data_IF_714464062582
#
_entry.id   IF_714464062582
#
_cell.length_a   1.000
_cell.length_b   1.000
_cell.length_c   1.000
_cell.angle_alpha   90.00
_cell.angle_beta   90.00
_cell.angle_gamma   90.00
#
_symmetry.space_group_name_H-M   'P 1'
#
loop_
_entity.id
_entity.type
_entity.pdbx_description
1 polymer ?
#
# COMPACT_ATOMS: atom_id res chain seq x y z
N UNK A 1 6.07 -29.74 -26.84
CA UNK A 1 5.70 -30.08 -25.21
C UNK A 1 6.81 -29.55 -24.21
N UNK A 2 6.35 -28.70 -23.41
CA UNK A 2 6.94 -28.12 -22.29
C UNK A 2 7.81 -29.47 -21.55
N UNK A 3 8.82 -29.39 -20.86
CA UNK A 3 9.46 -31.03 -19.81
C UNK A 3 9.02 -30.86 -18.57
N UNK A 4 8.34 -32.27 -18.35
CA UNK A 4 7.22 -32.03 -17.14
C UNK A 4 7.59 -31.94 -15.69
N UNK A 5 9.23 -31.78 -15.63
CA UNK A 5 9.62 -31.44 -14.53
C UNK A 5 9.39 -29.63 -14.66
N UNK A 6 9.51 -29.04 -15.94
CA UNK A 6 9.17 -27.51 -16.04
C UNK A 6 8.05 -26.95 -15.60
N UNK A 7 7.02 -28.27 -16.43
CA UNK A 7 5.51 -28.08 -16.22
C UNK A 7 5.33 -28.00 -14.82
N UNK A 8 5.82 -28.59 -13.99
CA UNK A 8 6.00 -28.47 -12.43
C UNK A 8 6.32 -27.46 -11.74
N UNK A 9 7.10 -27.17 -12.06
CA UNK A 9 7.89 -25.69 -11.72
C UNK A 9 7.05 -24.33 -11.58
N UNK A 10 6.29 -24.60 -12.98
CA UNK A 10 5.81 -23.23 -13.45
C UNK A 10 4.19 -23.75 -13.05
N UNK A 11 4.09 -24.52 -11.96
CA UNK A 11 2.52 -25.12 -11.65
C UNK A 11 2.41 -24.71 -9.85
N UNK A 12 3.53 -25.04 -9.64
CA UNK A 12 4.02 -24.56 -8.32
C UNK A 12 4.38 -23.00 -8.02
N UNK A 13 4.64 -22.23 -8.88
CA UNK A 13 4.80 -20.77 -8.66
C UNK A 13 3.95 -20.03 -9.08
N UNK A 14 2.60 -20.92 -9.96
CA UNK A 14 1.19 -20.23 -9.99
C UNK A 14 0.58 -20.50 -9.06
N UNK A 15 0.84 -21.47 -8.28
CA UNK A 15 0.22 -21.19 -6.42
C UNK A 15 0.91 -20.42 -5.64
N UNK A 16 1.82 -20.35 -5.53
CA UNK A 16 2.40 -19.23 -4.52
C UNK A 16 2.22 -17.61 -4.98
N UNK A 17 2.25 -17.29 -6.35
CA UNK A 17 1.68 -16.03 -6.57
C UNK A 17 0.03 -16.14 -5.93
N UNK A 18 -0.72 -17.10 -6.40
CA UNK A 18 -2.25 -16.83 -6.23
C UNK A 18 -2.65 -16.74 -4.50
N UNK A 19 -1.77 -17.84 -3.90
CA UNK A 19 -1.69 -17.63 -2.40
C UNK A 19 -1.26 -15.95 -1.93
N UNK A 20 -0.14 -15.60 -2.73
CA UNK A 20 0.54 -14.18 -2.23
C UNK A 20 -0.99 -13.39 -2.28
N UNK A 21 -1.41 -13.62 -4.13
CA UNK A 21 -2.74 -12.34 -4.07
C UNK A 21 -3.89 -12.45 -3.26
N UNK A 22 -3.95 -13.38 -2.79
CA UNK A 22 -4.79 -14.08 -1.99
C UNK A 22 -5.40 -13.56 -0.45
N UNK A 23 -3.74 -13.32 0.07
CA UNK A 23 -3.07 -12.65 1.15
C UNK A 23 -3.44 -10.32 1.19
N UNK A 24 -2.98 -10.56 -0.07
CA UNK A 24 -2.93 -9.48 -0.64
C UNK A 24 -4.56 -8.64 -0.60
N UNK A 25 -5.06 -9.53 -1.21
CA UNK A 25 -6.54 -8.85 -1.27
C UNK A 25 -7.42 -8.88 0.80
N UNK A 26 -6.97 -9.91 1.48
CA UNK A 26 -7.25 -9.89 2.83
C UNK A 26 -6.75 -8.72 3.49
N UNK A 27 -5.54 -8.64 3.44
CA UNK A 27 -4.71 -7.11 3.90
C UNK A 27 -5.47 -6.04 3.14
N UNK A 28 -5.66 -5.82 2.25
CA UNK A 28 -6.91 -4.56 2.04
C UNK A 28 -7.94 -4.40 2.76
N UNK A 29 -8.43 -5.81 2.39
CA UNK A 29 -10.03 -6.00 2.62
C UNK A 29 -9.62 -5.63 4.78
N UNK A 30 -9.22 -5.73 5.16
CA UNK A 30 -8.65 -5.68 6.62
C UNK A 30 -8.62 -3.96 6.84
N UNK A 31 -8.18 -3.28 5.48
CA UNK A 31 -7.81 -2.13 5.63
C UNK A 31 -9.25 -1.26 5.70
N UNK A 32 -9.88 -1.42 4.84
CA UNK A 32 -11.12 -1.41 4.81
C UNK A 32 -12.33 -1.74 5.77
N UNK A 33 -12.03 -2.58 6.74
CA UNK A 33 -13.14 -2.75 7.58
C UNK A 33 -14.14 -3.74 7.23
N UNK A 34 -14.44 -4.32 5.93
CA UNK A 34 -14.96 -5.59 5.17
C UNK A 34 -13.89 -6.67 5.07
N UNK A 35 -14.59 -7.53 5.22
CA UNK A 35 -13.87 -9.22 5.22
C UNK A 35 -14.17 -9.92 4.09
N UNK A 36 -15.29 -9.20 3.15
CA UNK A 36 -14.88 -9.89 1.60
C UNK A 36 -14.58 -9.25 0.76
N UNK A 37 -13.44 -8.80 0.47
CA UNK A 37 -13.07 -8.21 -0.62
C UNK A 37 -12.63 -9.33 -1.69
N UNK A 38 -13.45 -8.20 -3.30
CA UNK A 38 -13.30 -9.02 -4.62
C UNK A 38 -12.17 -7.92 -4.97
N UNK A 39 -10.91 -8.51 -5.82
CA UNK A 39 -9.97 -7.63 -5.94
C UNK A 39 -10.23 -6.15 -7.14
N UNK A 40 -11.35 -6.53 -7.73
CA UNK A 40 -11.78 -5.16 -8.42
C UNK A 40 -12.22 -4.63 -7.48
N UNK A 41 -13.09 -4.26 -5.83
CA UNK A 41 -13.20 -3.56 -5.13
C UNK A 41 -11.66 -3.23 -4.23
N UNK A 42 -10.47 -3.54 -4.33
CA UNK A 42 -9.37 -3.66 -3.87
C UNK A 42 -9.22 -2.26 -4.91
N UNK A 43 -8.96 -2.37 -6.30
CA UNK A 43 -8.36 -1.17 -7.20
C UNK A 43 -9.58 -0.04 -6.64
N UNK A 44 -10.59 -0.59 -6.57
CA UNK A 44 -11.80 0.81 -6.22
C UNK A 44 -11.54 1.63 -4.73
N UNK A 45 -10.46 0.47 -4.07
CA UNK A 45 -10.21 1.39 -2.51
C UNK A 45 -8.67 1.84 -2.72
N UNK A 46 -8.00 1.31 -3.56
CA UNK A 46 -6.64 1.91 -3.80
C UNK A 46 -7.01 3.33 -4.72
N UNK A 47 -7.90 3.39 -5.68
CA UNK A 47 -7.95 4.71 -6.67
C UNK A 47 -8.80 5.75 -5.42
N UNK A 48 -9.79 5.13 -4.34
CA UNK A 48 -10.18 6.19 -3.59
C UNK A 48 -9.14 6.52 -3.00
N UNK A 49 -8.35 5.94 -2.33
CA UNK A 49 -7.19 6.36 -1.44
C UNK A 49 -6.13 7.28 -2.29
N UNK A 50 -5.58 7.04 -3.16
CA UNK A 50 -5.37 8.19 -4.12
C UNK A 50 -6.08 9.23 -3.96
N UNK A 51 -7.36 9.07 -4.48
CA UNK A 51 -8.43 10.32 -5.25
C UNK A 51 -8.31 10.99 -3.46
N UNK A 52 -8.69 10.33 -2.30
CA UNK A 52 -8.61 11.02 -1.05
C UNK A 52 -7.24 11.39 -0.93
N UNK A 53 -6.59 11.08 -1.06
CA UNK A 53 -4.69 11.88 -1.11
C UNK A 53 -4.63 12.94 -1.78
N UNK A 54 -5.06 13.08 -2.78
CA UNK A 54 -5.22 13.87 -4.24
C UNK A 54 -5.87 15.26 -3.23
N UNK A 55 -7.12 15.54 -2.69
CA UNK A 55 -7.90 16.32 -2.27
C UNK A 55 -7.41 16.48 -1.14
N UNK A 56 -6.59 15.71 -0.09
CA UNK A 56 -6.07 16.27 0.81
C UNK A 56 -4.85 17.18 0.50
N UNK A 57 -4.32 17.26 -0.38
CA UNK A 57 -3.45 17.72 -1.07
C UNK A 57 -3.51 19.27 -1.71
N UNK A 58 -4.66 19.06 -2.59
CA UNK A 58 -5.23 20.40 -2.43
C UNK A 58 -6.17 21.56 -1.54
N UNK A 59 -6.36 20.97 -0.82
CA UNK A 59 -6.88 21.69 0.86
C UNK A 59 -5.88 21.99 1.18
N UNK A 60 -4.67 21.44 0.91
CA UNK A 60 -3.33 22.27 2.08
C UNK A 60 -2.75 23.29 0.94
N UNK A 61 -3.02 23.05 -0.53
CA UNK A 61 -2.40 24.01 -1.72
C UNK A 61 -3.41 25.21 -0.93
N UNK A 62 -4.52 24.96 -1.34
CA UNK A 62 -5.56 26.23 -0.91
C UNK A 62 -5.31 26.81 0.45
N UNK A 63 -5.00 26.53 1.45
CA UNK A 63 -4.68 27.05 2.39
C UNK A 63 -3.75 27.60 2.61
N UNK A 64 -2.33 27.25 1.81
CA UNK A 64 -1.30 27.95 1.64
C UNK A 64 -1.37 28.98 1.10
N UNK A 65 -2.41 29.34 -0.46
CA UNK A 65 -2.77 30.62 -0.96
C UNK A 65 -3.68 31.61 -0.30
N UNK A 66 -4.81 30.92 0.77
CA UNK A 66 -4.82 31.81 1.87
C UNK A 66 -4.32 32.37 3.05
N UNK A 67 -2.84 31.81 3.16
CA UNK A 67 -1.92 32.46 4.16
C UNK A 67 -1.14 32.98 3.35
N UNK A 68 -1.11 33.22 1.94
CA UNK A 68 0.35 34.10 1.33
C UNK A 68 -1.07 34.87 1.33
N UNK A 69 -2.29 35.28 0.89
CA UNK A 69 -3.39 36.88 0.70
C UNK A 69 -3.36 37.05 2.09
N UNK A 70 -3.15 36.74 2.83
CA UNK A 70 -2.70 36.99 4.97
C UNK A 70 -1.58 37.41 4.75
N UNK A 71 -0.39 37.19 4.13
CA UNK A 71 0.75 37.57 4.41
C UNK A 71 1.07 39.18 3.70
N UNK A 72 0.33 39.40 2.28
CA UNK A 72 0.36 40.02 1.36
C UNK A 72 -0.54 41.27 2.46
N UNK A 73 -1.53 41.30 3.22
CA UNK A 73 -1.59 42.44 3.77
C UNK A 73 -0.83 42.55 5.12
N UNK A 74 -0.35 41.91 5.69
CA UNK A 74 0.84 42.52 6.77
C UNK A 74 1.67 43.32 6.17
N UNK A 75 2.30 42.74 4.84
CA UNK A 75 2.90 43.84 4.05
C UNK A 75 2.44 45.07 3.36
N UNK A 76 1.56 45.36 3.64
CA UNK A 76 1.01 46.59 3.55
C UNK A 76 1.05 47.57 5.25
N UNK A 77 1.51 47.17 5.90
CA UNK A 77 1.91 47.89 7.06
C UNK A 77 3.35 48.58 6.69
N UNK A 78 3.73 49.44 7.24
CA UNK A 78 4.83 49.97 7.28
C UNK A 78 5.73 49.73 8.69
N UNK A 79 6.12 48.49 9.00
CA UNK A 79 6.94 47.82 9.55
C UNK A 79 8.15 46.89 9.26
N UNK A 80 9.36 46.86 9.71
CA UNK A 80 10.37 46.45 8.75
C UNK A 80 10.39 44.72 9.38
N UNK A 81 9.98 44.87 10.84
CA UNK A 81 9.74 43.35 11.40
C UNK A 81 8.76 42.61 10.77
N UNK A 82 7.34 42.83 10.79
CA UNK A 82 6.44 42.52 9.73
C UNK A 82 7.25 42.13 8.72
N UNK A 83 7.35 43.03 7.52
CA UNK A 83 8.28 42.63 6.39
C UNK A 83 9.00 41.47 6.59
N UNK A 84 9.91 41.35 7.20
CA UNK A 84 10.77 40.20 7.32
C UNK A 84 10.05 39.28 7.77
N UNK A 85 9.44 38.98 8.72
CA UNK A 85 8.51 37.67 9.21
C UNK A 85 7.62 37.26 7.56
N UNK A 86 7.13 38.22 6.81
CA UNK A 86 6.19 37.86 6.21
C UNK A 86 6.90 37.28 4.71
N UNK A 87 8.30 37.08 4.48
CA UNK A 87 9.41 37.32 3.80
C UNK A 87 9.47 35.50 4.14
N UNK A 88 9.64 35.14 5.39
CA UNK A 88 9.96 33.82 5.80
C UNK A 88 8.68 33.30 5.84
N UNK A 89 8.00 33.50 5.65
CA UNK A 89 6.40 32.91 5.47
C UNK A 89 6.09 32.50 4.33
N UNK A 90 6.45 33.42 3.66
CA UNK A 90 6.67 33.17 1.88
C UNK A 90 7.01 32.65 1.19
N UNK A 91 8.35 32.37 1.77
CA UNK A 91 9.77 31.26 1.94
C UNK A 91 9.44 29.66 2.20
N UNK A 92 8.47 29.29 3.27
CA UNK A 92 7.99 28.42 3.39
C UNK A 92 6.80 27.86 3.25
N UNK A 93 5.95 28.94 2.44
CA UNK A 93 4.75 28.46 1.79
C UNK A 93 5.34 27.82 0.47
N UNK A 94 6.21 28.82 -0.51
CA UNK A 94 6.51 27.90 -1.16
C UNK A 94 7.39 26.46 -1.28
N UNK A 95 7.65 26.40 -0.19
CA UNK A 95 8.64 24.85 0.26
C UNK A 95 7.29 23.79 0.05
N UNK A 96 6.01 24.01 0.75
CA UNK A 96 5.18 23.27 0.85
C UNK A 96 4.76 23.27 -0.74
N UNK A 97 4.09 24.38 -1.41
CA UNK A 97 4.24 24.24 -2.70
C UNK A 97 4.79 23.24 -3.89
N UNK A 98 6.14 23.12 -3.82
CA UNK A 98 7.26 22.28 -3.93
C UNK A 98 6.97 20.73 -3.67
N UNK A 99 7.09 20.74 -2.26
CA UNK A 99 6.99 19.17 -1.83
C UNK A 99 5.55 18.67 -2.04
N UNK A 100 4.37 19.27 -2.50
CA UNK A 100 3.03 19.05 -2.82
C UNK A 100 3.07 18.43 -4.61
N UNK A 101 3.81 19.30 -4.93
CA UNK A 101 3.75 18.96 -6.42
C UNK A 101 4.96 17.67 -7.03
N UNK A 102 5.58 16.99 -5.34
CA UNK A 102 5.76 15.76 -5.41
C UNK A 102 5.11 14.68 -5.00
N UNK A 103 4.26 15.25 -4.60
CA UNK A 103 2.73 14.10 -4.22
C UNK A 103 2.24 13.84 -5.09
N UNK A 104 1.87 14.54 -6.11
CA UNK A 104 1.04 14.73 -7.50
C UNK A 104 1.78 13.11 -8.36
N UNK A 105 3.10 13.86 -8.40
CA UNK A 105 3.88 12.48 -8.73
C UNK A 105 3.89 10.80 -8.65
N UNK A 106 3.84 11.18 -7.35
CA UNK A 106 3.73 9.99 -6.42
C UNK A 106 1.89 9.21 -6.39
N UNK A 107 1.42 9.89 -6.46
CA UNK A 107 -0.23 9.44 -6.84
C UNK A 107 -0.28 8.85 -8.63
N UNK A 108 0.44 9.72 -9.71
CA UNK A 108 0.50 8.75 -10.40
C UNK A 108 1.51 7.87 -10.33
N UNK A 109 2.48 7.39 -9.83
CA UNK A 109 3.10 6.19 -9.54
C UNK A 109 2.17 4.91 -8.81
N UNK A 110 1.94 5.47 -8.03
CA UNK A 110 0.81 4.68 -7.18
C UNK A 110 -0.06 4.10 -8.31
N UNK A 111 -0.66 4.74 -9.26
CA UNK A 111 -1.77 4.55 -10.40
C UNK A 111 -1.36 3.17 -11.10
N UNK A 112 0.00 3.91 -11.39
CA UNK A 112 0.77 2.65 -12.60
C UNK A 112 1.16 1.33 -12.10
N UNK A 113 1.34 1.08 -10.39
CA UNK A 113 2.04 0.01 -9.92
C UNK A 113 0.61 -1.15 -9.39
N UNK A 114 -0.44 -0.06 -9.60
CA UNK A 114 -1.79 -1.17 -8.72
C UNK A 114 -2.56 -1.04 -10.21
N UNK A 115 -2.23 -0.50 -11.83
CA UNK A 115 -2.54 -1.13 -13.07
C UNK A 115 -1.71 -2.30 -13.29
N UNK A 116 -0.79 -2.20 -13.14
CA UNK A 116 0.25 -4.05 -13.33
C UNK A 116 -0.21 -4.76 -12.37
N UNK A 117 -0.48 -4.46 -10.93
CA UNK A 117 -1.04 -5.61 -9.83
C UNK A 117 -2.31 -6.00 -10.55
N UNK A 118 -3.00 -5.42 -11.53
CA UNK A 118 -4.14 -5.41 -11.69
C UNK A 118 -4.32 -6.54 -13.21
N UNK A 119 -2.97 -6.30 -14.04
CA UNK A 119 -3.07 -7.24 -15.56
C UNK A 119 -2.37 -8.43 -14.93
N UNK A 120 -1.49 -8.60 -13.69
CA UNK A 120 -1.24 -9.96 -13.33
C UNK A 120 -1.98 -10.72 -12.60
N UNK A 121 -3.08 -9.97 -12.16
CA UNK A 121 -4.37 -10.89 -11.22
C UNK A 121 -5.07 -11.09 -12.69
N UNK A 122 -5.75 -10.47 -13.55
CA UNK A 122 -6.57 -11.24 -14.75
C UNK A 122 -5.33 -11.86 -15.58
N UNK A 123 -4.24 -12.73 -15.64
CA UNK A 123 -3.33 -13.24 -16.35
C UNK A 123 -3.70 -14.49 -15.27
N UNK A 124 -3.24 -14.75 -13.70
CA UNK A 124 -3.34 -15.37 -12.70
C UNK A 124 -4.70 -15.81 -12.75
N UNK A 125 -5.59 -15.33 -13.09
CA UNK A 125 -6.95 -15.70 -13.10
C UNK A 125 -7.42 -16.65 -14.52
N UNK A 126 -7.06 -16.24 -15.04
CA UNK A 126 -7.29 -16.68 -17.06
C UNK A 126 -6.22 -18.19 -16.59
N UNK A 127 -5.29 -18.66 -16.06
CA UNK A 127 -4.51 -19.49 -16.02
C UNK A 127 -4.92 -20.38 -14.84
N UNK A 128 -5.51 -20.01 -13.90
CA UNK A 128 -6.42 -20.95 -12.63
C UNK A 128 -7.47 -21.52 -13.70
N UNK A 129 -8.15 -20.24 -14.56
CA UNK A 129 -9.18 -20.81 -15.35
C UNK A 129 -8.98 -22.28 -15.77
N UNK A 130 -7.62 -21.94 -16.80
CA UNK A 130 -7.48 -23.54 -17.43
C UNK A 130 -7.05 -24.33 -16.95
N UNK A 131 -6.29 -24.43 -16.24
CA UNK A 131 -5.88 -25.54 -14.93
C UNK A 131 -7.01 -26.27 -14.52
N UNK A 132 -8.03 -25.21 -14.35
CA UNK A 132 -9.32 -26.20 -13.45
C UNK A 132 -8.78 -26.06 -11.57
N UNK A 133 -10.09 -25.67 -10.88
CA UNK A 133 -9.77 -26.10 -9.70
C UNK A 133 -9.00 -26.07 -8.91
N UNK A 134 -9.70 -27.77 -9.32
CA UNK A 134 -9.39 -29.41 -8.43
C UNK A 134 -8.04 -29.44 -8.79
N UNK A 135 -7.43 -29.22 -9.47
CA UNK A 135 -5.71 -29.96 -9.74
C UNK A 135 -4.86 -28.49 -8.88
N UNK A 136 -5.14 -27.21 -9.24
CA UNK A 136 -4.79 -26.17 -7.99
C UNK A 136 -4.86 -26.46 -6.79
N UNK A 137 -6.11 -27.32 -6.16
CA UNK A 137 -6.26 -27.79 -4.94
C UNK A 137 -5.26 -28.84 -4.39
N UNK A 138 -5.32 -29.56 -5.42
CA UNK A 138 -4.11 -30.62 -5.26
C UNK A 138 -3.06 -30.42 -5.07
N UNK A 139 -2.69 -29.29 -6.25
CA UNK A 139 -1.14 -29.06 -5.98
C UNK A 139 -0.85 -27.80 -5.20
N UNK A 140 -1.52 -27.29 -4.22
CA UNK A 140 -1.91 -26.52 -3.21
C UNK A 140 -1.86 -27.31 -1.84
N UNK A 141 -2.20 -28.32 -1.61
CA UNK A 141 -2.43 -29.67 -1.00
C UNK A 141 -0.90 -30.29 -0.38
N UNK A 142 -0.07 -30.67 -2.01
CA UNK A 142 0.97 -31.37 -2.18
C UNK A 142 1.98 -30.38 -1.87
N UNK A 143 1.98 -28.85 -1.95
CA UNK A 143 2.54 -27.80 -1.16
C UNK A 143 2.36 -27.37 0.31
N UNK A 144 1.62 -27.76 0.56
CA UNK A 144 1.31 -27.57 1.84
C UNK A 144 1.86 -28.72 2.82
N UNK A 145 3.04 -28.40 3.71
CA UNK A 145 3.60 -29.20 4.27
C UNK A 145 2.97 -29.49 5.53
N UNK A 146 2.90 -30.51 5.73
CA UNK A 146 1.98 -31.36 6.96
C UNK A 146 1.81 -30.49 8.19
N UNK A 147 0.87 -30.10 8.51
CA UNK A 147 0.57 -29.59 10.03
C UNK A 147 1.21 -29.29 10.88
N UNK A 148 2.32 -28.51 11.19
CA UNK A 148 3.19 -28.61 12.28
C UNK A 148 4.25 -27.29 11.88
N UNK A 149 3.56 -26.36 11.45
CA UNK A 149 4.24 -24.95 10.99
C UNK A 149 3.33 -24.64 12.32
N UNK A 150 4.57 -23.45 13.20
CA UNK A 150 3.48 -22.32 14.33
C UNK A 150 2.71 -21.70 13.26
N UNK A 151 1.57 -21.29 13.75
CA UNK A 151 0.90 -20.00 13.93
C UNK A 151 1.25 -18.58 13.57
N UNK A 152 1.99 -18.31 12.38
CA UNK A 152 2.83 -16.86 12.13
C UNK A 152 1.71 -16.06 11.67
N UNK A 153 0.64 -16.20 11.79
CA UNK A 153 -0.59 -14.96 11.50
C UNK A 153 -0.50 -14.59 12.57
N UNK A 154 0.52 -13.79 13.23
CA UNK A 154 0.78 -13.12 13.81
C UNK A 154 1.33 -11.49 13.30
N UNK A 155 0.07 -10.53 12.90
CA UNK A 155 0.28 -9.13 11.81
C UNK A 155 0.96 -8.62 13.16
N UNK A 156 1.90 -7.57 12.52
CA UNK A 156 2.63 -6.92 13.08
C UNK A 156 2.50 -6.34 14.67
N UNK A 157 2.79 -6.63 15.60
CA UNK A 157 2.75 -6.57 16.82
C UNK A 157 2.67 -5.07 16.93
N UNK A 158 2.04 -4.53 17.93
CA UNK A 158 1.76 -2.71 18.21
C UNK A 158 3.15 -2.92 18.79
N UNK A 159 3.94 -1.63 19.30
CA UNK A 159 4.81 -0.97 19.61
C UNK A 159 4.82 -1.08 21.44
N UNK A 160 5.68 -1.83 21.64
CA UNK A 160 5.07 -2.49 23.37
C UNK A 160 4.96 -3.80 24.05
N UNK A 161 5.01 -4.91 23.05
CA UNK A 161 5.12 -6.10 22.98
C UNK A 161 6.38 -6.54 22.90
N UNK A 162 7.45 -6.01 23.97
CA UNK A 162 9.08 -6.96 23.60
C UNK A 162 9.02 -7.91 24.33
N UNK A 163 9.35 -9.40 23.85
CA UNK A 163 9.49 -10.33 24.29
C UNK A 163 10.54 -10.26 25.56
N UNK A 164 10.23 -10.70 26.59
CA UNK A 164 11.22 -10.45 27.76
C UNK A 164 12.59 -11.35 27.73
N UNK A 165 13.71 -10.65 28.39
CA UNK A 165 14.55 -11.70 28.22
C UNK A 165 14.25 -13.30 28.98
N UNK A 166 13.80 -13.19 30.57
CA UNK A 166 13.23 -14.57 30.70
C UNK A 166 12.18 -14.96 29.90
N UNK A 167 11.41 -14.72 28.73
CA UNK A 167 11.39 -15.45 28.18
C UNK A 167 12.20 -16.51 26.89
N UNK A 168 13.10 -15.71 26.81
CA UNK A 168 14.20 -16.15 25.62
C UNK A 168 15.26 -17.43 26.69
N UNK A 169 15.48 -16.97 27.88
CA UNK A 169 16.45 -17.80 28.36
C UNK A 169 15.24 -19.11 28.67
N UNK A 170 13.77 -19.48 28.89
CA UNK A 170 13.36 -20.71 28.85
C UNK A 170 13.25 -21.36 27.87
N UNK A 171 13.90 -20.94 26.64
CA UNK A 171 13.97 -21.66 25.53
C UNK A 171 15.40 -22.91 25.20
N UNK A 172 16.09 -21.94 26.11
CA UNK A 172 17.78 -22.83 26.28
C UNK A 172 18.00 -23.53 27.62
N UNK A 173 16.88 -24.09 28.30
CA UNK A 173 17.24 -24.92 29.00
C UNK A 173 15.82 -26.02 28.51
#
# INVERSE_FOLDING_TARGET
MIAPEEEKVLKTHLVEMFGHMSSMRREFAALQGDSKGSFAKMTDTLDAIVESTESAGNAILESMEAIGASVAKLQSVDDPIAASVSDEIIDNTNKVFEACAFQDLTGQRITRVVKSLQFMEDHINRLVRMWGKEELARLAAEMAVPAGAPDLLEGPKRPGVAISQDDIDKLFT
#
